data_IF_717136435541
#
_entry.id   IF_717136435541
#
_cell.length_a   1.000
_cell.length_b   1.000
_cell.length_c   1.000
_cell.angle_alpha   90.00
_cell.angle_beta   90.00
_cell.angle_gamma   90.00
#
_symmetry.space_group_name_H-M   'P 1'
#
loop_
_entity.id
_entity.type
_entity.pdbx_description
1 polymer ?
#
# COMPACT_ATOMS: atom_id res chain seq x y z
N UNK A 1 7.20 15.98 -11.35
CA UNK A 1 7.40 16.42 -9.33
C UNK A 1 7.13 14.91 -8.75
N UNK A 2 7.37 14.94 -7.69
CA UNK A 2 6.87 12.97 -6.99
C UNK A 2 5.96 13.95 -6.28
N UNK A 3 4.26 13.05 -6.93
CA UNK A 3 3.35 13.07 -6.39
C UNK A 3 3.17 12.98 -5.21
N UNK A 4 2.11 12.72 -4.24
CA UNK A 4 1.89 12.44 -2.59
C UNK A 4 1.97 10.95 -2.60
N UNK A 5 2.57 10.99 -1.36
CA UNK A 5 3.00 9.60 -1.11
C UNK A 5 2.10 8.09 -1.13
N UNK A 6 2.62 7.26 -2.13
CA UNK A 6 1.05 6.81 -2.04
C UNK A 6 0.83 5.63 -1.08
N UNK A 7 -0.11 4.87 -0.94
CA UNK A 7 -0.82 3.86 0.48
C UNK A 7 -1.31 2.73 -0.90
N UNK A 8 -0.50 1.74 -0.20
CA UNK A 8 -0.87 0.27 -0.30
C UNK A 8 -2.07 -0.49 0.62
N UNK A 9 -2.88 -0.69 0.36
CA UNK A 9 -3.78 -1.96 1.34
C UNK A 9 -3.53 -3.12 0.73
N UNK A 10 -3.27 -3.95 1.72
CA UNK A 10 -3.43 -5.44 1.75
C UNK A 10 -3.47 -6.13 2.87
N UNK A 11 -4.29 -7.34 2.60
CA UNK A 11 -4.94 -8.09 3.43
C UNK A 11 -5.32 -9.38 2.50
N UNK A 12 -6.08 -10.43 3.30
CA UNK A 12 -6.58 -11.49 3.12
C UNK A 12 -8.38 -10.97 1.84
N UNK A 13 -8.82 -11.72 0.81
CA UNK A 13 -9.97 -11.58 0.70
C UNK A 13 -11.10 -11.99 1.24
N UNK A 14 -11.96 -11.12 1.74
CA UNK A 14 -13.31 -11.58 3.00
C UNK A 14 -12.50 -10.50 3.77
N UNK A 15 -11.28 -9.85 3.88
CA UNK A 15 -11.11 -9.15 5.36
C UNK A 15 -11.49 -7.32 5.21
N UNK A 16 -12.42 -7.72 4.03
CA UNK A 16 -13.06 -5.95 4.52
C UNK A 16 -12.77 -4.81 3.69
N UNK A 17 -11.30 -4.72 2.55
CA UNK A 17 -10.55 -4.18 2.29
C UNK A 17 -12.06 -2.99 0.93
N UNK A 18 -12.17 -3.50 0.56
CA UNK A 18 -12.91 -3.05 -0.35
C UNK A 18 -14.53 -1.85 0.13
N UNK A 19 -15.25 -2.16 1.27
CA UNK A 19 -15.63 -2.02 2.24
C UNK A 19 -14.91 -0.43 2.28
N UNK A 20 -14.02 -0.65 3.62
CA UNK A 20 -13.20 0.24 3.35
C UNK A 20 -12.69 1.22 2.81
N UNK A 21 -12.08 0.63 1.86
CA UNK A 21 -11.88 1.79 0.47
C UNK A 21 -12.65 2.57 -0.07
N UNK A 22 -13.83 1.89 -0.60
CA UNK A 22 -15.39 3.06 -0.64
C UNK A 22 -15.53 3.59 0.26
N UNK A 23 -15.69 3.67 1.57
CA UNK A 23 -15.81 4.86 2.30
C UNK A 23 -15.09 5.53 2.42
N UNK A 24 -13.99 5.22 2.24
CA UNK A 24 -12.68 6.24 2.21
C UNK A 24 -12.61 7.09 0.75
N UNK A 25 -12.94 6.64 -0.22
CA UNK A 25 -12.71 7.62 -1.03
C UNK A 25 -14.61 8.12 -1.12
N UNK A 26 -15.34 7.85 -0.36
CA UNK A 26 -16.78 8.78 -0.26
C UNK A 26 -16.30 10.01 0.27
N UNK A 27 -15.66 9.43 1.72
CA UNK A 27 -15.49 10.60 2.50
C UNK A 27 -14.55 11.46 2.46
N UNK A 28 -13.23 11.15 1.48
CA UNK A 28 -12.66 12.09 1.36
C UNK A 28 -12.15 12.22 -0.29
N UNK A 29 -13.11 12.65 -0.93
CA UNK A 29 -12.98 13.16 -2.58
C UNK A 29 -12.44 14.10 -2.93
N UNK A 30 -11.47 14.07 -3.89
CA UNK A 30 -10.75 15.00 -4.13
C UNK A 30 -9.37 14.83 -3.41
N UNK A 31 -9.33 13.37 -2.92
CA UNK A 31 -7.85 13.44 -2.06
C UNK A 31 -7.40 12.55 -1.68
N UNK A 32 -7.98 11.21 -2.17
CA UNK A 32 -7.48 10.21 -2.69
C UNK A 32 -7.90 10.07 -4.08
N UNK A 33 -6.92 8.82 -4.38
CA UNK A 33 -7.64 7.96 -6.13
C UNK A 33 -6.97 6.71 -5.82
N UNK A 34 -7.78 6.07 -6.60
CA UNK A 34 -7.54 4.55 -6.63
C UNK A 34 -7.11 4.11 -7.81
N UNK A 35 -5.87 3.46 -7.71
CA UNK A 35 -5.50 2.67 -9.06
C UNK A 35 -6.36 1.75 -9.37
N UNK A 36 -6.35 1.65 -10.47
CA UNK A 36 -7.79 0.55 -10.85
C UNK A 36 -6.45 -0.49 -11.57
N UNK A 37 -6.71 -1.96 -11.04
CA UNK A 37 -5.26 -2.58 -11.40
C UNK A 37 -6.25 -3.65 -12.83
N UNK A 38 -5.25 -4.42 -13.73
CA UNK A 38 -5.78 -4.87 -14.45
C UNK A 38 -5.57 -6.28 -14.11
N UNK A 39 -6.64 -7.23 -15.20
CA UNK A 39 -7.20 -8.56 -14.22
C UNK A 39 -7.07 -9.31 -15.75
N UNK A 40 -6.95 -10.63 -15.59
CA UNK A 40 -7.63 -11.39 -16.89
C UNK A 40 -8.71 -12.14 -16.38
N UNK A 41 -9.24 -12.08 -15.26
CA UNK A 41 -10.65 -12.86 -15.03
C UNK A 41 -11.59 -11.84 -16.22
N UNK A 42 -13.01 -12.88 -15.95
CA UNK A 42 -14.20 -12.37 -16.17
C UNK A 42 -14.78 -11.22 -15.25
N UNK A 43 -15.26 -10.22 -15.71
CA UNK A 43 -16.01 -9.47 -15.01
C UNK A 43 -17.14 -9.86 -14.24
N UNK A 44 -17.44 -9.71 -12.66
CA UNK A 44 -18.46 -10.17 -11.50
C UNK A 44 -19.52 -9.48 -11.96
N UNK A 45 -20.64 -9.68 -12.27
CA UNK A 45 -21.82 -8.77 -11.98
C UNK A 45 -22.11 -7.91 -11.27
N UNK A 46 -21.61 -6.53 -11.92
CA UNK A 46 -21.68 -5.34 -11.24
C UNK A 46 -20.71 -4.55 -11.33
N UNK A 47 -20.05 -5.29 -11.62
CA UNK A 47 -17.98 -4.26 -12.15
C UNK A 47 -18.42 -4.28 -13.42
N UNK A 48 -18.06 -2.93 -13.49
CA UNK A 48 -17.34 -2.15 -14.80
C UNK A 48 -16.05 -1.74 -14.86
N UNK A 49 -15.96 -2.18 -16.36
CA UNK A 49 -14.24 -1.66 -16.95
C UNK A 49 -13.83 -0.69 -16.61
N UNK A 50 -12.58 -0.51 -16.45
CA UNK A 50 -12.21 0.78 -16.17
C UNK A 50 -12.16 1.46 -14.85
N UNK A 51 -12.84 1.16 -13.93
CA UNK A 51 -13.52 1.62 -12.42
C UNK A 51 -13.12 0.43 -11.83
N UNK A 52 -13.70 -0.79 -11.32
CA UNK A 52 -13.23 -2.04 -10.85
C UNK A 52 -12.05 -2.53 -10.70
N UNK A 53 -11.45 -2.86 -12.43
CA UNK A 53 -10.56 -3.42 -12.75
C UNK A 53 -10.36 -2.87 -14.37
N UNK A 54 -9.28 -2.88 -15.01
CA UNK A 54 -8.97 -2.99 -16.46
C UNK A 54 -9.27 -4.43 -16.70
N UNK A 55 -10.14 -4.81 -17.09
CA UNK A 55 -10.31 -6.04 -17.84
C UNK A 55 -9.72 -6.82 -19.33
N UNK A 56 -8.95 -7.40 -19.13
CA UNK A 56 -7.74 -7.67 -20.32
C UNK A 56 -7.62 -9.07 -20.52
N UNK A 57 -7.77 -9.51 -21.63
CA UNK A 57 -6.75 -10.45 -22.42
C UNK A 57 -5.23 -11.37 -21.19
N UNK A 58 -4.98 -12.75 -21.23
CA UNK A 58 -3.73 -13.33 -20.55
C UNK A 58 -3.02 -12.95 -21.72
N UNK A 59 -3.14 -12.58 -23.19
CA UNK A 59 -1.56 -12.51 -24.22
C UNK A 59 -1.80 -10.66 -23.78
N UNK A 60 -2.04 -9.95 -23.66
CA UNK A 60 -2.10 -8.77 -23.61
C UNK A 60 -1.26 -8.24 -22.27
N UNK A 61 -1.72 -8.86 -21.43
CA UNK A 61 -1.41 -8.54 -19.76
C UNK A 61 0.25 -9.31 -19.90
N UNK A 62 0.61 -10.42 -20.58
CA UNK A 62 1.97 -10.66 -20.59
C UNK A 62 2.87 -9.59 -21.50
N UNK A 63 2.33 -9.39 -22.59
CA UNK A 63 2.77 -8.21 -23.64
C UNK A 63 3.51 -6.98 -22.69
N UNK A 64 2.37 -6.71 -21.92
CA UNK A 64 2.63 -5.42 -21.20
C UNK A 64 3.49 -5.84 -20.16
N UNK A 65 3.19 -6.53 -19.43
CA UNK A 65 4.81 -7.25 -17.87
C UNK A 65 6.06 -7.49 -18.95
N UNK A 66 6.45 -7.78 -19.76
CA UNK A 66 7.37 -8.50 -20.92
C UNK A 66 8.00 -6.93 -21.50
N UNK A 67 7.32 -6.05 -21.48
CA UNK A 67 7.49 -4.49 -21.83
C UNK A 67 7.52 -3.19 -20.62
N UNK A 68 7.83 -4.19 -19.16
CA UNK A 68 8.12 -3.49 -17.52
C UNK A 68 6.96 -2.36 -17.55
N UNK A 69 5.54 -2.64 -17.92
CA UNK A 69 5.08 -1.65 -17.90
C UNK A 69 4.02 -1.71 -16.64
N UNK A 70 4.26 -2.90 -16.17
CA UNK A 70 3.61 -3.01 -14.47
C UNK A 70 4.39 -2.80 -13.69
N UNK A 71 3.67 -2.23 -12.28
CA UNK A 71 5.08 -2.30 -11.07
C UNK A 71 4.82 -3.71 -10.31
N UNK A 72 3.04 -4.18 -9.96
CA UNK A 72 3.70 -5.73 -10.02
C UNK A 72 2.86 -6.40 -10.53
N UNK A 73 2.65 -7.60 -10.47
CA UNK A 73 1.93 -8.58 -11.00
C UNK A 73 1.54 -10.11 -10.06
N UNK A 74 0.58 -10.73 -10.02
CA UNK A 74 0.70 -11.86 -9.09
C UNK A 74 -0.25 -12.74 -9.91
N UNK A 75 -0.33 -13.87 -9.66
CA UNK A 75 -1.51 -15.22 -10.03
C UNK A 75 -2.03 -15.47 -9.23
N UNK A 76 -3.40 -15.27 -9.18
CA UNK A 76 -4.34 -15.69 -8.09
C UNK A 76 -5.82 -16.84 -8.80
N UNK A 77 -5.65 -18.07 -8.76
CA UNK A 77 -6.49 -18.76 -8.98
C UNK A 77 -6.61 -19.00 -10.85
N UNK A 78 -5.80 -19.14 -11.02
CA UNK A 78 -5.51 -19.07 -12.14
C UNK A 78 -5.83 -17.68 -13.68
N UNK A 79 -6.25 -16.62 -13.07
CA UNK A 79 -6.04 -15.29 -13.23
C UNK A 79 -4.86 -14.48 -12.92
N UNK A 80 -4.62 -13.85 -13.90
CA UNK A 80 -3.55 -12.83 -13.46
C UNK A 80 -4.10 -11.30 -13.09
N UNK A 81 -3.49 -10.64 -12.33
CA UNK A 81 -3.58 -9.51 -11.83
C UNK A 81 -2.13 -8.41 -11.58
N UNK A 82 -2.49 -7.46 -11.69
CA UNK A 82 -1.37 -6.06 -11.44
C UNK A 82 -1.41 -5.16 -11.74
N UNK A 83 -1.02 -3.75 -11.22
CA UNK A 83 -0.86 -2.78 -11.03
C UNK A 83 0.12 -2.02 -12.23
N UNK A 84 -0.95 -1.22 -13.00
CA UNK A 84 0.42 -0.63 -14.43
C UNK A 84 1.06 0.18 -13.57
N UNK A 85 1.98 0.80 -14.24
CA UNK A 85 2.97 2.69 -14.11
C UNK A 85 1.90 3.17 -14.32
N UNK A 86 1.11 3.01 -15.83
CA UNK A 86 -0.31 4.06 -15.90
C UNK A 86 -0.90 4.55 -15.31
N UNK A 87 -1.68 3.52 -14.50
CA UNK A 87 -2.89 3.25 -13.20
C UNK A 87 -2.26 4.21 -12.06
N UNK A 88 -1.19 4.15 -11.79
CA UNK A 88 -0.53 4.88 -10.81
C UNK A 88 -0.28 6.61 -10.98
N UNK A 89 0.09 6.62 -12.63
CA UNK A 89 0.67 8.15 -12.95
C UNK A 89 -1.04 8.39 -12.99
N UNK A 90 -1.83 8.39 -13.56
CA UNK A 90 -3.33 9.19 -13.71
C UNK A 90 -3.49 8.99 -12.53
N UNK A 91 -3.25 8.51 -11.75
CA UNK A 91 -3.87 9.31 -10.05
C UNK A 91 -2.66 10.48 -9.81
N UNK A 92 -1.56 10.12 -10.13
CA UNK A 92 -0.79 10.70 -9.57
C UNK A 92 -0.90 12.42 -10.31
N UNK A 93 -1.12 12.27 -11.56
CA UNK A 93 -1.24 13.66 -12.57
C UNK A 93 -2.46 14.53 -12.01
N UNK A 94 -3.63 13.86 -11.02
CA UNK A 94 -4.40 14.98 -10.26
C UNK A 94 -4.21 15.28 -9.04
N UNK A 95 -2.53 15.07 -8.95
CA UNK A 95 -2.24 15.54 -7.88
C UNK A 95 -3.05 14.75 -6.17
N UNK A 96 -3.33 13.88 -6.31
CA UNK A 96 -4.12 12.61 -5.49
C UNK A 96 -3.12 11.81 -4.78
N UNK A 97 -3.46 11.53 -3.74
CA UNK A 97 -2.83 10.07 -3.05
C UNK A 97 -3.14 8.73 -3.61
N UNK A 98 -2.41 8.45 -4.27
CA UNK A 98 -2.61 7.07 -4.87
C UNK A 98 -3.10 5.65 -4.01
N UNK A 99 -4.31 5.05 -4.16
CA UNK A 99 -4.41 3.87 -3.22
C UNK A 99 -4.28 2.65 -4.03
N UNK A 100 -3.30 1.81 -3.90
CA UNK A 100 -3.36 0.81 -4.12
C UNK A 100 -4.01 -0.85 -3.68
N UNK A 101 -4.68 -1.61 -3.83
CA UNK A 101 -5.62 -2.84 -3.37
C UNK A 101 -4.50 -4.07 -4.19
N UNK A 102 -3.42 -4.34 -3.46
CA UNK A 102 -2.55 -5.54 -4.01
C UNK A 102 -2.98 -6.84 -2.76
N UNK A 103 -2.34 -8.14 -2.90
CA UNK A 103 -1.81 -8.81 -2.41
C UNK A 103 -0.82 -8.82 -1.55
N UNK A 104 -0.11 -9.86 -0.83
CA UNK A 104 0.73 -10.04 -0.31
C UNK A 104 2.24 -10.14 -1.55
N UNK A 105 1.82 -11.07 -2.49
CA UNK A 105 3.01 -10.98 -3.67
C UNK A 105 2.96 -9.77 -4.19
N UNK A 106 1.98 -8.67 -4.31
CA UNK A 106 1.60 -7.14 -5.08
C UNK A 106 2.49 -6.49 -4.10
N UNK A 107 2.52 -7.23 -2.45
CA UNK A 107 3.16 -5.70 -1.61
C UNK A 107 4.89 -6.54 -1.95
N UNK A 108 5.55 -7.48 -2.09
CA UNK A 108 6.50 -7.95 -1.94
C UNK A 108 7.23 -7.46 -3.09
N UNK A 109 6.68 -7.50 -4.42
CA UNK A 109 6.83 -6.76 -5.79
C UNK A 109 7.42 -5.20 -5.60
N UNK A 110 6.26 -4.45 -5.00
CA UNK A 110 6.41 -3.00 -4.87
C UNK A 110 7.49 -2.65 -3.73
N UNK A 111 7.49 -3.13 -2.87
CA UNK A 111 9.00 -3.15 -1.92
C UNK A 111 10.13 -3.26 -2.77
N UNK A 112 10.05 -4.12 -4.01
CA UNK A 112 11.48 -4.10 -5.03
C UNK A 112 11.57 -3.07 -5.79
N UNK A 113 10.36 -1.96 -5.69
CA UNK A 113 10.78 -0.67 -6.85
C UNK A 113 10.68 1.06 -6.20
N UNK A 114 10.94 1.70 -6.52
CA UNK A 114 10.96 3.12 -5.62
C UNK A 114 9.64 3.61 -5.23
N UNK A 115 8.60 2.81 -5.70
CA UNK A 115 7.46 3.94 -5.04
C UNK A 115 6.99 4.30 -4.11
N UNK A 116 8.10 3.80 -2.69
CA UNK A 116 7.91 4.27 -1.28
C UNK A 116 6.58 4.52 -0.59
N UNK A 117 5.53 3.25 -1.02
CA UNK A 117 4.21 3.66 -0.36
C UNK A 117 4.27 3.51 1.30
N UNK A 118 3.12 4.03 1.91
CA UNK A 118 2.76 3.35 3.02
C UNK A 118 2.34 1.94 2.88
N UNK A 119 2.40 1.17 3.72
CA UNK A 119 2.35 -0.63 4.04
C UNK A 119 0.79 -0.59 4.93
N UNK A 120 -0.15 -0.87 4.78
CA UNK A 120 -0.75 -1.02 5.58
C UNK A 120 -1.92 -2.24 5.47
N UNK A 121 -1.83 -2.99 6.57
CA UNK A 121 -2.82 -4.78 6.12
C UNK A 121 -3.94 -4.42 7.01
N UNK A 122 -4.91 -4.90 6.30
CA UNK A 122 -5.99 -5.17 6.72
C UNK A 122 -6.62 -6.69 7.00
N UNK A 123 -6.70 -6.97 8.52
CA UNK A 123 -7.17 -8.32 8.94
C UNK A 123 -8.53 -8.49 9.73
N UNK A 124 -8.59 -9.88 8.70
CA UNK A 124 -10.07 -10.25 9.72
C UNK A 124 -9.41 -10.79 11.55
N UNK A 125 -10.37 -10.54 12.51
CA UNK A 125 -10.44 -11.44 13.84
C UNK A 125 -9.72 -12.60 13.72
N UNK A 126 -10.47 -13.42 13.06
CA UNK A 126 -9.79 -14.65 12.86
C UNK A 126 -10.11 -15.31 11.48
N UNK A 127 -9.74 -16.85 11.27
CA UNK A 127 -9.94 -17.93 10.22
C UNK A 127 -10.99 -17.66 10.21
N UNK A 128 -11.78 -17.97 10.71
CA UNK A 128 -13.36 -18.83 11.50
C UNK A 128 -13.99 -17.12 11.05
N UNK A 129 -14.42 -16.24 11.38
CA UNK A 129 -14.61 -15.18 10.76
C UNK A 129 -14.61 -15.29 9.36
N UNK A 130 -13.04 -14.73 8.59
CA UNK A 130 -12.59 -15.02 7.50
C UNK A 130 -13.87 -16.25 6.69
N UNK A 131 -13.70 -17.00 6.64
CA UNK A 131 -14.32 -18.52 6.10
C UNK A 131 -16.22 -17.64 5.94
N UNK A 132 -16.65 -17.68 7.55
CA UNK A 132 -17.59 -17.39 6.97
C UNK A 132 -18.18 -16.47 6.29
N UNK A 133 -17.29 -14.98 6.44
CA UNK A 133 -17.50 -13.78 5.83
C UNK A 133 -17.68 -14.28 4.24
N UNK A 134 -16.64 -14.98 3.40
CA UNK A 134 -16.58 -15.82 2.29
C UNK A 134 -17.51 -16.55 1.86
N UNK A 135 -18.09 -17.40 2.69
CA UNK A 135 -19.30 -18.47 2.48
C UNK A 135 -20.08 -17.66 1.91
N UNK A 136 -20.88 -16.66 3.13
CA UNK A 136 -21.89 -15.63 3.51
C UNK A 136 -21.93 -14.92 1.83
N UNK A 137 -21.05 -14.74 1.28
CA UNK A 137 -20.73 -14.13 -0.07
C UNK A 137 -21.58 -14.77 -1.34
N UNK A 138 -21.69 -16.21 -1.08
CA UNK A 138 -22.19 -16.98 -2.18
C UNK A 138 -21.76 -16.90 -3.29
N UNK A 139 -20.40 -16.14 -3.85
CA UNK A 139 -19.79 -16.42 -4.70
C UNK A 139 -18.56 -17.11 -5.32
N UNK A 140 -18.40 -17.90 -4.80
CA UNK A 140 -17.33 -19.06 -4.77
C UNK A 140 -17.95 -20.30 -4.72
N UNK A 141 -16.99 -21.31 -5.86
CA UNK A 141 -16.99 -22.32 -5.15
C UNK A 141 -16.22 -23.01 -4.27
N UNK A 142 -16.13 -24.41 -3.29
CA UNK A 142 -15.73 -24.69 -2.81
C UNK A 142 -14.22 -25.15 -2.92
N UNK A 143 -13.81 -25.62 -3.85
CA UNK A 143 -12.46 -25.84 -4.65
C UNK A 143 -12.15 -24.03 -4.47
N UNK A 144 -12.68 -22.81 -5.15
CA UNK A 144 -12.14 -21.75 -5.07
C UNK A 144 -12.09 -20.80 -3.21
N UNK A 145 -12.99 -21.72 -2.75
CA UNK A 145 -12.60 -20.92 -1.50
C UNK A 145 -11.84 -21.30 -0.52
N UNK A 146 -11.20 -22.81 -0.57
CA UNK A 146 -10.28 -23.78 -0.16
C UNK A 146 -8.80 -23.21 -0.12
N UNK A 147 -8.92 -22.59 -1.82
CA UNK A 147 -7.72 -21.54 -2.50
C UNK A 147 -6.99 -20.41 -1.69
N UNK A 148 -8.86 -19.30 -1.52
CA UNK A 148 -8.45 -18.30 -0.58
C UNK A 148 -8.14 -18.73 0.52
N UNK A 149 -8.81 -19.48 1.17
CA UNK A 149 -8.42 -19.67 2.56
C UNK A 149 -6.99 -19.91 2.97
N UNK A 150 -6.30 -20.64 1.97
CA UNK A 150 -4.57 -21.06 2.29
C UNK A 150 -4.20 -19.85 2.14
N UNK A 151 -4.73 -18.93 0.77
CA UNK A 151 -4.06 -17.95 0.69
C UNK A 151 -3.89 -16.85 1.69
N UNK A 152 -5.07 -16.70 2.88
CA UNK A 152 -5.65 -16.17 3.90
C UNK A 152 -4.66 -16.49 5.10
N UNK A 153 -4.33 -17.64 4.78
CA UNK A 153 -3.14 -18.38 6.22
C UNK A 153 -2.42 -17.83 6.15
N UNK A 154 -1.57 -17.72 4.98
CA UNK A 154 -0.32 -17.40 4.38
C UNK A 154 0.07 -15.61 4.36
N UNK A 155 -0.95 -15.07 4.11
CA UNK A 155 -1.33 -13.70 4.53
C UNK A 155 -1.24 -13.17 5.95
N UNK A 156 -1.93 -13.95 6.94
CA UNK A 156 -2.21 -13.49 8.27
C UNK A 156 -0.87 -13.89 8.57
N UNK A 157 -0.35 -14.65 8.38
CA UNK A 157 1.26 -15.36 8.96
C UNK A 157 2.54 -13.78 8.67
N UNK A 158 2.82 -13.79 7.39
CA UNK A 158 3.51 -12.64 6.47
C UNK A 158 3.38 -11.39 7.53
N UNK A 159 2.29 -11.16 7.60
CA UNK A 159 1.30 -9.81 7.97
C UNK A 159 2.11 -9.57 9.51
N UNK A 160 2.78 -10.55 10.12
CA UNK A 160 3.18 -10.58 11.03
C UNK A 160 4.73 -10.43 11.42
N UNK A 161 5.07 -10.13 9.96
CA UNK A 161 6.78 -10.19 10.15
C UNK A 161 7.39 -8.71 10.15
N UNK A 162 8.43 -8.63 10.79
CA UNK A 162 8.62 -7.11 10.88
C UNK A 162 9.25 -6.48 9.74
N UNK A 163 8.89 -5.43 9.32
CA UNK A 163 9.02 -4.34 8.24
C UNK A 163 8.07 -5.01 6.75
N UNK A 164 7.05 -5.80 7.15
CA UNK A 164 6.61 -6.12 5.64
C UNK A 164 5.21 -5.35 5.84
N UNK A 165 5.14 -4.97 7.05
CA UNK A 165 3.74 -3.54 7.14
C UNK A 165 3.98 -2.55 7.75
N UNK A 166 3.74 -1.16 7.67
CA UNK A 166 3.97 -0.49 8.47
C UNK A 166 3.01 -0.51 9.22
N UNK A 167 1.80 -1.04 9.09
CA UNK A 167 0.60 -0.97 10.17
C UNK A 167 -0.20 -2.28 9.57
N UNK A 168 -1.10 -2.36 10.80
CA UNK A 168 -1.89 -3.24 10.39
C UNK A 168 -3.11 -3.59 11.61
N UNK A 169 -4.38 -3.41 10.51
CA UNK A 169 -5.76 -3.14 10.82
C UNK A 169 -6.55 -4.48 11.26
N UNK A 170 -6.57 -4.77 12.42
CA UNK A 170 -7.76 -5.54 12.88
C UNK A 170 -9.56 -5.02 12.83
N UNK A 171 -10.03 -5.88 10.96
CA UNK A 171 -11.34 -6.00 11.40
C UNK A 171 -12.48 -6.33 11.33
N UNK A 172 -12.22 -6.42 12.99
CA UNK A 172 -13.71 -7.26 13.86
C UNK A 172 -14.73 -6.55 13.58
N UNK A 173 -15.06 -5.18 13.88
CA UNK A 173 -16.11 -4.23 13.71
C UNK A 173 -15.24 -2.84 12.78
N UNK A 174 -16.60 -3.09 11.88
CA UNK A 174 -15.96 -1.79 10.42
C UNK A 174 -15.97 -0.59 11.00
N UNK A 175 -16.74 0.02 12.22
CA UNK A 175 -16.30 1.35 12.35
C UNK A 175 -15.06 1.40 12.81
N UNK A 176 -15.10 0.81 13.87
CA UNK A 176 -13.31 0.71 14.63
C UNK A 176 -12.35 1.16 13.47
N UNK A 177 -12.60 -0.26 12.80
CA UNK A 177 -11.62 -0.32 11.33
C UNK A 177 -11.30 0.56 10.86
N UNK A 178 -12.79 1.46 10.41
CA UNK A 178 -12.38 2.77 9.44
C UNK A 178 -11.80 3.98 9.71
N UNK A 179 -12.52 3.96 11.65
CA UNK A 179 -11.64 5.48 12.57
C UNK A 179 -10.20 5.16 12.18
N UNK A 180 -9.64 4.07 12.69
CA UNK A 180 -8.29 3.67 12.50
C UNK A 180 -8.15 3.94 11.65
N UNK A 181 -7.90 4.04 10.59
CA UNK A 181 -7.49 4.04 8.71
C UNK A 181 -7.15 4.95 8.63
N UNK A 182 -8.79 5.83 8.82
CA UNK A 182 -8.99 7.25 8.76
C UNK A 182 -7.62 8.45 9.39
N UNK A 183 -7.92 7.87 10.87
CA UNK A 183 -6.75 8.24 11.53
C UNK A 183 -5.34 8.07 10.95
N UNK A 184 -5.02 7.23 11.07
CA UNK A 184 -3.51 6.74 10.22
C UNK A 184 -3.52 7.87 9.11
N UNK A 185 -4.28 7.42 7.77
CA UNK A 185 -4.42 8.47 7.07
C UNK A 185 -3.99 9.88 7.25
N UNK A 186 -4.69 10.94 7.59
CA UNK A 186 -4.58 11.79 8.19
C UNK A 186 -3.46 12.04 8.61
N UNK A 187 -2.91 11.22 9.45
CA UNK A 187 -1.39 11.84 10.43
C UNK A 187 0.00 11.09 9.36
N UNK A 188 -0.10 10.68 8.36
CA UNK A 188 0.79 10.14 7.43
C UNK A 188 0.80 10.90 5.77
N UNK A 189 -0.91 11.44 5.38
CA UNK A 189 -0.68 12.35 4.40
C UNK A 189 -1.03 13.85 4.98
N UNK A 190 -0.12 14.49 5.80
CA UNK A 190 -0.43 15.56 6.01
C UNK A 190 1.05 16.11 5.06
N UNK A 191 0.17 17.17 4.43
CA UNK A 191 1.59 18.28 3.35
C UNK A 191 2.57 18.50 4.70
N UNK A 192 3.97 18.16 4.67
CA UNK A 192 5.02 18.84 5.02
C UNK A 192 5.11 20.24 5.01
N UNK A 193 3.91 20.87 5.92
CA UNK A 193 4.04 21.88 5.60
C UNK A 193 3.76 22.55 7.59
N UNK A 194 4.71 22.05 8.22
CA UNK A 194 5.38 22.71 9.47
C UNK A 194 5.91 21.88 9.82
N UNK A 195 7.82 22.71 9.95
CA UNK A 195 8.69 21.78 11.02
C UNK A 195 8.72 21.09 12.14
N UNK A 196 7.80 20.15 12.27
CA UNK A 196 7.37 19.33 13.35
C UNK A 196 8.07 17.58 12.81
N UNK A 197 8.90 17.55 13.53
CA UNK A 197 9.53 15.98 13.92
C UNK A 197 8.65 15.18 13.76
N UNK A 198 8.65 14.07 12.73
CA UNK A 198 8.37 12.65 12.72
C UNK A 198 8.81 11.93 14.22
N UNK A 199 7.84 11.80 15.33
CA UNK A 199 7.92 10.75 15.95
C UNK A 199 6.97 9.74 15.68
N UNK A 200 7.77 8.75 15.22
CA UNK A 200 6.93 7.38 15.35
C UNK A 200 7.60 6.39 16.45
N UNK A 201 6.69 6.50 17.61
CA UNK A 201 7.08 5.70 18.73
C UNK A 201 7.12 4.29 17.91
N UNK A 202 8.60 3.58 18.68
CA UNK A 202 8.57 2.41 18.20
C UNK A 202 9.47 2.58 19.49
N UNK A 203 9.61 1.56 20.69
CA UNK A 203 9.68 1.66 22.01
C UNK A 203 11.77 0.94 22.21
N UNK A 204 12.66 1.85 21.60
CA UNK A 204 13.80 1.20 22.39
C UNK A 204 14.57 2.39 21.21
N UNK A 205 15.47 3.22 22.31
CA UNK A 205 16.47 4.19 21.22
C UNK A 205 16.42 4.70 20.33
N UNK A 206 16.56 6.00 21.04
CA UNK A 206 16.78 7.12 20.16
C UNK A 206 17.93 7.83 20.21
N UNK A 207 18.42 7.43 18.63
CA UNK A 207 19.30 8.28 18.30
C UNK A 207 18.80 9.34 17.62
N UNK A 208 19.76 10.82 17.95
CA UNK A 208 18.87 11.60 17.08
C UNK A 208 20.13 11.87 16.64
N UNK A 209 20.16 12.26 14.94
CA UNK A 209 20.96 12.88 14.12
C UNK A 209 20.06 14.49 13.65
N UNK A 210 20.99 15.92 13.86
CA UNK A 210 20.49 16.94 13.66
C UNK A 210 21.66 17.51 12.08
N UNK A 211 20.60 17.35 11.31
CA UNK A 211 21.41 18.46 9.91
C UNK A 211 20.17 19.53 9.79
N UNK A 212 20.64 20.84 10.11
CA UNK A 212 20.60 22.15 10.05
C UNK A 212 20.41 22.88 8.57
N UNK A 213 19.38 23.37 8.05
CA UNK A 213 19.57 23.73 6.53
C UNK A 213 20.05 25.24 6.52
N UNK A 214 21.10 25.38 6.16
CA UNK A 214 21.29 26.74 5.52
C UNK A 214 21.37 26.83 3.82
N UNK A 215 20.45 27.75 2.99
CA UNK A 215 20.90 27.98 1.98
C UNK A 215 21.25 29.24 1.75
N UNK A 216 21.93 29.76 1.51
CA UNK A 216 21.89 31.52 1.28
C UNK A 216 23.39 30.89 -0.66
N UNK A 217 22.66 31.53 -1.55
CA UNK A 217 23.66 31.54 -2.67
C UNK A 217 24.73 32.09 -2.84
N UNK A 218 25.63 32.04 -3.62
CA UNK A 218 26.46 32.88 -4.81
C UNK A 218 28.22 31.81 -4.78
N UNK A 219 28.20 31.39 -6.06
CA UNK A 219 30.18 32.35 -6.25
C UNK A 219 30.83 31.31 -5.74
N UNK A 220 31.08 30.28 -6.87
CA UNK A 220 32.77 29.83 -7.54
C UNK A 220 34.07 30.27 -6.01
N UNK A 221 34.28 28.82 -5.93
CA UNK A 221 36.12 28.37 -6.54
C UNK A 221 36.38 26.78 -5.62
N UNK A 222 37.03 26.26 -6.74
CA UNK A 222 37.43 24.90 -5.78
C UNK A 222 38.65 25.27 -4.56
N UNK A 223 38.59 24.34 -3.46
CA UNK A 223 40.01 23.96 -2.76
C UNK A 223 39.35 22.40 -2.02
N UNK A 224 40.59 21.89 -1.90
CA UNK A 224 40.92 20.47 -1.51
C UNK A 224 40.61 20.30 0.25
N UNK A 225 39.84 19.17 0.25
CA UNK A 225 41.05 18.12 1.32
C UNK A 225 40.54 18.71 3.14
N UNK A 226 40.46 17.46 3.95
CA UNK A 226 39.52 17.16 5.28
C UNK A 226 40.12 17.65 6.63
N UNK A 227 39.27 17.39 7.33
CA UNK A 227 39.26 17.34 8.76
C UNK A 227 38.54 16.52 9.74
N UNK A 228 38.89 15.91 10.08
CA UNK A 228 38.53 14.57 11.42
C UNK A 228 38.35 15.77 12.52
N UNK A 229 37.44 15.50 13.20
CA UNK A 229 37.86 16.11 14.73
C UNK A 229 37.08 14.63 15.72
N UNK A 230 37.62 14.04 16.94
CA UNK A 230 36.96 12.67 17.27
C UNK A 230 36.66 14.03 18.73
N UNK A 231 35.92 12.68 19.44
CA UNK A 231 35.93 12.68 21.35
C UNK A 231 34.62 12.59 21.51
N UNK A 232 33.51 11.67 22.09
CA UNK A 232 33.48 11.13 23.31
C UNK A 232 32.98 11.71 24.46
N UNK A 233 31.68 11.19 25.09
CA UNK A 233 31.40 11.23 26.35
C UNK A 233 30.27 10.57 26.54
N UNK A 234 30.52 9.53 27.63
CA UNK A 234 29.03 9.14 28.16
C UNK A 234 28.82 10.06 29.32
N UNK A 235 27.57 10.04 29.64
CA UNK A 235 27.26 10.23 31.03
C UNK A 235 25.58 9.70 31.46
N UNK A 236 25.27 8.68 32.08
CA UNK A 236 23.68 8.56 32.70
C UNK A 236 22.55 8.54 31.63
#
# INVERSE_FOLDING_TARGET
MSGPRPVVLSGPSGAGKSTLLKRLMKDHEGVFGFSVSHTTRNPRPGEEDGKDYHFTTREAMQEGIDNGEFIENAEFSGNMYGTSKAAVEDVRAKNLICILDVDIQGVKRIKETDLDPIYISIQPPSMEILEKRLRDRQTETEESLQKRLEAARIDMELSKEPGVFDIVIINDDLEKAYKELKEILNEVCKPWNSGFYRFVFNAQVAVFYYFSPHRKSRRSRRLNEPKSITHLLCCF
#
